data_IF_844476763626
#
_entry.id   IF_844476763626
#
_cell.length_a   1.000
_cell.length_b   1.000
_cell.length_c   1.000
_cell.angle_alpha   90.00
_cell.angle_beta   90.00
_cell.angle_gamma   90.00
#
_symmetry.space_group_name_H-M   'P 1'
#
loop_
_entity.id
_entity.type
_entity.pdbx_description
1 polymer ?
#
# COMPACT_ATOMS: atom_id res chain seq x y z
N UNK A 1 14.25 -23.94 4.62
CA UNK A 1 14.98 -22.61 3.59
C UNK A 1 15.76 -22.00 4.91
N UNK A 2 16.63 -20.97 3.73
CA UNK A 2 17.28 -19.85 4.54
C UNK A 2 16.67 -18.99 4.87
N UNK A 3 17.59 -18.29 6.28
CA UNK A 3 17.03 -17.20 6.53
C UNK A 3 16.65 -15.97 5.83
N UNK A 4 17.57 -15.56 5.07
CA UNK A 4 17.83 -14.43 3.91
C UNK A 4 15.95 -15.32 2.99
N UNK A 5 15.80 -16.00 2.88
CA UNK A 5 14.05 -16.93 1.96
C UNK A 5 13.22 -16.22 2.89
N UNK A 6 13.50 -16.64 4.40
CA UNK A 6 12.06 -16.17 5.20
C UNK A 6 12.49 -14.38 5.71
N UNK A 7 12.95 -13.77 5.38
CA UNK A 7 13.19 -12.71 5.69
C UNK A 7 12.44 -11.95 4.80
N UNK A 8 12.94 -12.06 3.54
CA UNK A 8 11.89 -12.08 2.42
C UNK A 8 10.52 -11.89 2.06
N UNK A 9 10.12 -13.54 2.15
CA UNK A 9 8.86 -14.10 2.38
C UNK A 9 8.29 -13.18 3.67
N UNK A 10 8.79 -12.26 4.69
CA UNK A 10 8.02 -11.57 5.74
C UNK A 10 7.98 -10.39 5.62
N UNK A 11 8.90 -9.43 4.70
CA UNK A 11 8.69 -8.39 3.87
C UNK A 11 7.59 -8.70 3.10
N UNK A 12 7.48 -9.49 2.17
CA UNK A 12 6.68 -9.09 1.00
C UNK A 12 5.35 -9.55 1.69
N UNK A 13 4.85 -10.80 2.75
CA UNK A 13 3.69 -10.43 3.74
C UNK A 13 3.37 -9.26 4.12
N UNK A 14 4.24 -8.30 4.72
CA UNK A 14 3.93 -7.29 5.23
C UNK A 14 3.51 -5.99 4.39
N UNK A 15 4.57 -5.71 3.17
CA UNK A 15 3.83 -5.27 2.23
C UNK A 15 2.62 -5.42 1.25
N UNK A 16 1.97 -6.95 1.36
CA UNK A 16 0.83 -7.57 0.84
C UNK A 16 0.04 -6.55 1.56
N UNK A 17 0.01 -7.11 3.12
CA UNK A 17 -0.61 -6.65 4.17
C UNK A 17 -0.96 -4.95 4.14
N UNK A 18 0.02 -4.48 3.64
CA UNK A 18 -0.25 -2.97 3.37
C UNK A 18 -1.40 -2.54 2.61
N UNK A 19 -1.26 -3.52 1.61
CA UNK A 19 -2.48 -3.12 0.66
C UNK A 19 -3.48 -3.98 0.47
N UNK A 20 -3.54 -5.31 0.81
CA UNK A 20 -4.57 -5.98 1.00
C UNK A 20 -4.64 -6.60 2.16
N UNK A 21 -4.58 -6.26 3.63
CA UNK A 21 -4.35 -7.18 4.58
C UNK A 21 -5.19 -8.18 5.22
N UNK A 22 -6.55 -8.58 4.60
CA UNK A 22 -7.38 -9.63 4.72
C UNK A 22 -7.41 -11.06 3.50
N UNK A 23 -7.27 -10.24 2.34
CA UNK A 23 -6.63 -11.38 1.44
C UNK A 23 -5.52 -11.66 1.64
N UNK A 24 -4.33 -11.35 2.22
CA UNK A 24 -3.16 -11.56 2.48
C UNK A 24 -3.37 -12.65 3.81
N UNK A 25 -4.16 -12.18 4.66
CA UNK A 25 -4.09 -13.48 5.83
C UNK A 25 -4.85 -14.96 5.30
N UNK A 26 -6.22 -14.26 4.45
CA UNK A 26 -6.45 -15.23 3.65
C UNK A 26 -5.73 -16.29 3.33
N UNK A 27 -5.40 -16.41 2.25
CA UNK A 27 -4.27 -16.82 1.50
C UNK A 27 -3.21 -17.32 1.67
N UNK A 28 -2.60 -16.82 2.98
CA UNK A 28 -1.74 -17.45 3.88
C UNK A 28 -2.33 -18.59 4.19
N UNK A 29 -3.32 -18.10 5.18
CA UNK A 29 -3.99 -19.55 5.51
C UNK A 29 -4.46 -20.69 5.10
N UNK A 30 -4.61 -20.59 4.01
CA UNK A 30 -5.66 -21.04 2.85
C UNK A 30 -4.18 -21.82 2.24
N UNK A 31 -2.81 -21.29 1.71
CA UNK A 31 -2.01 -22.03 1.13
C UNK A 31 -1.69 -22.96 2.22
N UNK A 32 -1.42 -22.72 3.47
CA UNK A 32 -0.93 -23.38 4.50
C UNK A 32 -1.88 -24.28 5.06
N UNK A 33 -3.36 -24.67 4.45
CA UNK A 33 -4.36 -25.39 5.11
C UNK A 33 -4.25 -26.70 3.58
N UNK A 34 -3.92 -26.55 2.26
CA UNK A 34 -3.65 -26.64 1.25
C UNK A 34 -2.41 -27.85 1.13
N UNK A 35 -1.37 -27.13 2.09
CA UNK A 35 -0.20 -27.74 2.30
C UNK A 35 0.87 -26.86 0.85
N UNK A 36 0.80 -26.13 0.20
CA UNK A 36 1.51 -25.77 -0.23
C UNK A 36 2.61 -25.01 -0.11
N UNK A 37 2.55 -24.34 1.62
CA UNK A 37 3.26 -23.97 2.16
C UNK A 37 3.57 -24.52 4.02
N UNK A 38 4.49 -24.54 3.90
CA UNK A 38 4.94 -25.33 5.68
C UNK A 38 4.80 -23.88 6.32
N UNK A 39 3.84 -23.22 7.19
CA UNK A 39 4.03 -22.18 8.33
C UNK A 39 4.38 -22.30 9.02
N UNK A 40 5.12 -21.32 9.65
CA UNK A 40 5.80 -21.42 11.06
C UNK A 40 4.81 -21.32 12.11
N UNK A 41 5.08 -21.95 13.62
CA UNK A 41 4.03 -22.04 14.58
C UNK A 41 2.97 -20.89 15.17
N UNK A 42 3.37 -19.69 14.91
CA UNK A 42 3.47 -18.44 15.15
C UNK A 42 1.85 -18.29 13.81
N UNK A 43 2.19 -18.45 12.88
CA UNK A 43 1.13 -18.36 12.06
C UNK A 43 0.34 -19.64 11.55
N UNK A 44 0.15 -20.55 12.39
CA UNK A 44 -0.90 -22.17 12.18
C UNK A 44 -2.52 -21.25 12.67
N UNK A 45 -2.41 -20.49 13.43
CA UNK A 45 -4.04 -19.80 14.06
C UNK A 45 -4.41 -19.35 12.68
N UNK A 46 -3.48 -18.64 11.23
CA UNK A 46 -4.28 -18.15 10.19
C UNK A 46 -4.64 -19.34 9.29
N UNK A 47 -4.56 -20.53 9.51
CA UNK A 47 -5.35 -22.21 8.86
C UNK A 47 -6.44 -22.54 9.69
N UNK A 48 -7.30 -21.71 10.67
CA UNK A 48 -8.32 -21.97 11.86
C UNK A 48 -9.77 -21.69 10.40
N UNK A 49 -10.32 -22.21 10.76
CA UNK A 49 -11.65 -22.60 9.75
C UNK A 49 -12.37 -20.46 10.28
N UNK A 50 -12.18 -19.98 11.58
CA UNK A 50 -12.79 -18.92 12.25
C UNK A 50 -11.68 -17.78 11.46
N UNK A 51 -10.43 -17.98 11.44
CA UNK A 51 -9.40 -16.91 11.18
C UNK A 51 -9.65 -17.26 9.54
N UNK A 52 -10.17 -18.51 8.68
CA UNK A 52 -10.77 -18.32 7.25
C UNK A 52 -11.30 -17.52 6.98
N UNK A 53 -12.79 -17.75 7.37
CA UNK A 53 -13.61 -17.23 7.45
C UNK A 53 -14.02 -16.13 7.79
N UNK A 54 -13.28 -15.49 8.63
CA UNK A 54 -13.35 -13.93 9.17
C UNK A 54 -12.62 -13.25 7.94
N UNK A 55 -11.62 -13.10 7.70
CA UNK A 55 -10.34 -12.89 6.66
C UNK A 55 -11.20 -13.11 5.56
N UNK A 56 -11.75 -14.29 4.68
CA UNK A 56 -12.08 -14.17 3.67
C UNK A 56 -13.37 -13.09 3.32
N UNK A 57 -14.21 -13.17 4.62
CA UNK A 57 -15.10 -12.54 4.57
C UNK A 57 -15.02 -10.65 4.78
N UNK A 58 -14.41 -10.57 5.45
CA UNK A 58 -13.56 -9.27 5.32
C UNK A 58 -12.71 -8.56 3.75
N UNK A 59 -12.21 -9.94 3.20
CA UNK A 59 -11.87 -9.26 2.44
C UNK A 59 -12.83 -9.36 0.80
N UNK A 60 -13.89 -9.94 0.91
CA UNK A 60 -15.09 -9.54 0.23
C UNK A 60 -15.74 -8.27 0.78
N UNK A 61 -15.83 -7.68 1.73
CA UNK A 61 -15.95 -6.45 2.45
C UNK A 61 -14.92 -5.39 1.43
N UNK A 62 -14.07 -5.58 2.24
CA UNK A 62 -12.96 -4.57 1.89
C UNK A 62 -13.24 -4.67 0.09
N UNK A 63 -12.99 -5.11 -0.83
CA UNK A 63 -13.59 -5.55 -2.08
C UNK A 63 -14.25 -4.33 -2.87
N UNK A 64 -15.81 -4.67 -2.00
CA UNK A 64 -16.75 -3.89 -2.32
C UNK A 64 -16.50 -2.74 -1.51
N UNK A 65 -16.03 -2.30 -1.03
CA UNK A 65 -16.00 -1.28 -0.22
C UNK A 65 -14.71 0.09 -1.23
N UNK A 66 -13.92 -0.70 -1.69
CA UNK A 66 -12.83 -0.02 -2.27
C UNK A 66 -13.37 0.53 -4.08
N UNK A 67 -14.62 -0.13 -4.01
CA UNK A 67 -15.23 0.52 -5.40
C UNK A 67 -15.97 1.68 -5.65
N UNK A 68 -16.01 1.95 -4.49
CA UNK A 68 -17.48 2.95 -4.00
C UNK A 68 -16.50 4.08 -3.88
N UNK A 69 -16.18 5.53 -4.37
CA UNK A 69 -15.92 6.75 -4.45
C UNK A 69 -15.82 7.23 -3.12
N UNK A 70 -14.89 7.68 -2.20
CA UNK A 70 -15.33 8.32 -1.10
C UNK A 70 -14.88 7.47 0.27
N UNK A 71 -15.96 6.11 -0.07
CA UNK A 71 -16.05 4.68 1.33
C UNK A 71 -14.28 4.60 0.88
N UNK A 72 -13.92 4.53 -0.10
CA UNK A 72 -12.94 3.68 -0.09
C UNK A 72 -11.05 4.23 1.06
N UNK A 73 -11.52 5.60 0.86
CA UNK A 73 -10.51 6.63 1.23
C UNK A 73 -11.07 6.39 2.71
N UNK A 74 -11.77 6.46 3.18
CA UNK A 74 -12.48 6.32 4.62
C UNK A 74 -12.14 4.84 5.22
N UNK A 75 -12.47 4.10 4.00
CA UNK A 75 -11.93 2.52 4.89
C UNK A 75 -10.63 2.45 4.49
N UNK A 76 -10.14 3.03 3.97
CA UNK A 76 -8.14 2.62 3.96
C UNK A 76 -7.60 3.69 5.17
N UNK A 77 -8.60 4.42 5.74
CA UNK A 77 -7.53 5.84 6.69
C UNK A 77 -8.05 4.56 8.16
N UNK A 78 -9.24 3.66 8.24
CA UNK A 78 -9.32 3.13 9.45
C UNK A 78 -8.63 1.98 8.96
N UNK A 79 -8.37 1.35 8.04
CA UNK A 79 -7.44 -0.09 8.03
C UNK A 79 -6.06 0.17 8.07
N UNK A 80 -5.69 1.13 8.12
CA UNK A 80 -3.96 1.71 8.47
C UNK A 80 -3.96 1.18 10.08
N UNK A 81 -5.20 1.10 10.84
CA UNK A 81 -5.32 0.49 11.98
C UNK A 81 -4.53 -1.10 12.46
N UNK A 82 -5.26 -1.73 11.35
CA UNK A 82 -5.15 -3.39 10.96
C UNK A 82 -4.32 -3.57 9.94
N UNK A 83 -4.07 -2.93 9.16
CA UNK A 83 -2.67 -3.53 8.00
C UNK A 83 -1.56 -3.27 8.61
N UNK A 84 -1.14 -2.35 9.14
CA UNK A 84 0.30 -1.95 9.93
C UNK A 84 0.49 -2.58 10.98
N UNK A 85 -0.54 -3.20 12.03
CA UNK A 85 -0.26 -4.19 12.66
C UNK A 85 -0.04 -5.66 12.29
N UNK A 86 -0.55 -5.81 11.38
CA UNK A 86 -1.03 -7.31 10.72
C UNK A 86 0.41 -7.81 9.96
N UNK A 87 0.59 -6.29 9.06
CA UNK A 87 2.09 -6.86 8.36
C UNK A 87 3.19 -6.75 9.49
N UNK A 88 3.41 -6.13 10.35
CA UNK A 88 4.36 -6.01 11.20
C UNK A 88 4.24 -7.69 12.27
N UNK A 89 3.52 -7.83 12.54
CA UNK A 89 2.96 -9.06 12.98
C UNK A 89 3.17 -10.31 11.71
N UNK A 90 3.24 -10.63 10.42
CA UNK A 90 3.26 -11.38 9.68
C UNK A 90 4.89 -11.41 9.04
N UNK A 91 5.69 -10.42 8.98
CA UNK A 91 7.10 -10.34 8.91
C UNK A 91 7.77 -10.92 10.07
N UNK A 92 7.18 -10.58 11.46
CA UNK A 92 8.16 -11.18 12.71
C UNK A 92 7.82 -12.57 12.81
N UNK A 93 6.28 -13.26 12.73
CA UNK A 93 5.85 -14.41 12.84
C UNK A 93 6.93 -15.28 10.98
N UNK A 94 7.27 -14.60 10.37
CA UNK A 94 7.71 -15.75 8.95
C UNK A 94 8.90 -15.87 9.85
N UNK A 95 10.22 -14.75 10.38
CA UNK A 95 10.92 -15.02 11.40
C UNK A 95 11.02 -15.55 12.56
N UNK A 96 9.97 -15.86 12.97
CA UNK A 96 10.05 -16.90 14.39
C UNK A 96 9.69 -18.31 14.32
N UNK A 97 10.85 -18.80 14.48
CA UNK A 97 10.97 -20.71 14.21
C UNK A 97 10.20 -20.58 16.18
N UNK A 98 10.45 -19.97 16.76
CA UNK A 98 9.99 -20.22 18.46
C UNK A 98 8.54 -19.38 19.31
N UNK A 99 8.36 -18.77 18.27
CA UNK A 99 7.26 -17.99 18.76
C UNK A 99 7.76 -16.51 19.17
N UNK A 100 8.79 -16.11 19.33
CA UNK A 100 8.89 -15.21 19.67
C UNK A 100 9.31 -14.03 18.59
N UNK A 101 8.67 -12.69 18.97
CA UNK A 101 8.04 -11.70 17.80
C UNK A 101 9.19 -10.76 18.18
N UNK A 102 10.56 -10.73 17.67
CA UNK A 102 11.86 -10.01 17.43
C UNK A 102 11.25 -8.37 17.00
N UNK A 103 11.35 -7.42 17.90
CA UNK A 103 10.91 -6.00 18.02
C UNK A 103 11.60 -5.60 16.47
N UNK A 104 13.08 -5.89 15.84
CA UNK A 104 13.08 -5.61 14.98
C UNK A 104 12.52 -5.71 13.66
N UNK A 105 12.10 -6.80 13.74
CA UNK A 105 11.30 -7.64 12.49
C UNK A 105 9.39 -7.37 12.84
N UNK A 106 9.28 -6.69 13.86
CA UNK A 106 7.69 -6.27 14.17
C UNK A 106 8.22 -4.49 13.38
N UNK A 107 9.36 -3.88 13.76
CA UNK A 107 9.55 -2.36 13.10
C UNK A 107 9.77 -2.56 11.73
N UNK A 108 10.46 -3.39 11.05
CA UNK A 108 10.75 -3.56 9.85
C UNK A 108 9.55 -4.05 9.27
N UNK A 109 8.46 -4.93 9.58
CA UNK A 109 7.31 -5.43 8.94
C UNK A 109 6.13 -4.40 9.06
N UNK A 110 5.96 -3.86 10.38
CA UNK A 110 5.35 -2.23 10.31
C UNK A 110 5.86 -0.87 9.25
N UNK A 111 7.12 -0.76 9.18
CA UNK A 111 7.45 0.07 8.15
C UNK A 111 6.74 0.11 6.93
N UNK A 112 7.20 -1.34 5.80
CA UNK A 112 7.05 -1.90 5.04
C UNK A 112 5.32 -1.91 4.74
N UNK A 113 4.61 -2.14 5.46
CA UNK A 113 3.36 -2.32 5.78
C UNK A 113 2.64 -0.92 5.67
N UNK A 114 3.22 0.07 6.18
CA UNK A 114 2.79 1.31 6.26
C UNK A 114 3.05 2.05 5.02
N UNK A 115 4.76 1.61 4.64
CA UNK A 115 4.75 2.22 3.38
C UNK A 115 3.80 1.67 2.08
N UNK A 116 3.95 0.66 2.12
CA UNK A 116 2.75 0.19 0.81
C UNK A 116 1.30 0.82 1.14
N UNK A 117 0.99 0.78 2.44
CA UNK A 117 0.07 1.34 2.92
C UNK A 117 -0.36 3.09 2.24
N UNK A 118 0.53 3.71 2.69
CA UNK A 118 0.83 4.91 2.35
C UNK A 118 1.03 5.35 0.96
N UNK A 119 1.52 4.69 0.12
CA UNK A 119 1.92 4.59 -1.48
C UNK A 119 0.36 4.17 -1.88
N UNK A 120 -0.52 3.39 -1.70
CA UNK A 120 -1.60 3.27 -2.13
C UNK A 120 -2.70 4.00 -1.99
N UNK A 121 -3.06 4.85 -0.70
CA UNK A 121 -3.42 5.66 0.20
C UNK A 121 -3.09 7.09 -0.79
N UNK A 122 -1.84 7.28 -1.29
CA UNK A 122 -1.50 8.52 -2.10
C UNK A 122 -1.96 8.51 -3.59
N UNK A 123 -2.04 7.40 -4.02
CA UNK A 123 -2.62 6.78 -5.67
C UNK A 123 -4.02 6.81 -5.42
N UNK A 124 -4.73 7.28 -4.48
CA UNK A 124 -6.17 6.97 -4.31
C UNK A 124 -6.46 8.27 -4.09
N UNK A 125 -5.65 9.19 -3.70
CA UNK A 125 -6.04 10.34 -3.08
C UNK A 125 -5.64 11.59 -4.53
N UNK A 126 -4.76 11.01 -5.32
CA UNK A 126 -4.75 11.56 -6.44
C UNK A 126 -5.87 11.14 -7.96
N UNK A 127 -5.99 9.97 -7.21
CA UNK A 127 -7.42 10.07 -8.63
C UNK A 127 -8.91 10.17 -7.98
N UNK A 128 -9.12 10.10 -6.78
CA UNK A 128 -9.94 10.95 -6.20
C UNK A 128 -9.90 12.54 -6.68
N UNK A 129 -9.16 13.20 -6.76
CA UNK A 129 -9.06 14.57 -7.60
C UNK A 129 -10.24 14.62 -8.19
N UNK A 130 -10.95 13.75 -9.25
CA UNK A 130 -11.73 13.92 -10.06
C UNK A 130 -12.60 12.35 -9.99
N UNK A 131 -13.35 12.55 -8.74
CA UNK A 131 -14.11 11.24 -8.42
C UNK A 131 -14.64 9.87 -9.67
N UNK A 132 -14.18 9.49 -10.58
CA UNK A 132 -14.90 8.46 -11.57
C UNK A 132 -15.21 7.45 -11.00
N UNK A 133 -16.21 6.92 -11.64
CA UNK A 133 -16.42 5.57 -10.67
C UNK A 133 -15.46 4.55 -11.48
N UNK A 134 -14.65 4.48 -12.67
CA UNK A 134 -14.17 3.66 -13.59
C UNK A 134 -12.91 3.56 -13.23
N UNK A 135 -12.29 4.76 -12.77
CA UNK A 135 -10.83 5.20 -12.27
C UNK A 135 -10.66 4.51 -11.02
N UNK A 136 -11.59 4.35 -10.21
CA UNK A 136 -11.31 3.63 -8.74
C UNK A 136 -11.75 2.04 -8.89
N UNK A 137 -12.77 1.45 -9.71
CA UNK A 137 -12.71 0.26 -10.40
C UNK A 137 -11.63 -0.27 -10.75
N UNK A 138 -10.69 0.47 -12.02
CA UNK A 138 -9.70 -0.21 -12.04
C UNK A 138 -8.33 -0.31 -11.46
N UNK A 139 -8.20 0.94 -10.50
CA UNK A 139 -7.41 1.01 -9.34
C UNK A 139 -7.60 -0.37 -8.46
N UNK A 140 -8.95 -0.35 -7.90
CA UNK A 140 -9.19 -1.42 -7.21
C UNK A 140 -9.05 -2.76 -7.35
N UNK A 141 -9.26 -2.69 -8.59
CA UNK A 141 -8.96 -4.27 -9.31
C UNK A 141 -7.74 -4.97 -9.47
N UNK A 142 -7.17 -4.11 -9.84
CA UNK A 142 -5.51 -3.63 -9.97
C UNK A 142 -4.82 -3.84 -9.01
N UNK A 143 -5.11 -3.57 -7.58
CA UNK A 143 -4.54 -3.66 -6.43
C UNK A 143 -5.16 -5.17 -6.24
N UNK A 144 -6.29 -5.87 -6.08
CA UNK A 144 -6.76 -7.04 -6.21
C UNK A 144 -5.72 -8.09 -6.86
N UNK A 145 -5.53 -8.10 -7.71
CA UNK A 145 -5.10 -8.41 -8.65
C UNK A 145 -3.40 -8.97 -8.70
N UNK A 146 -2.59 -7.50 -8.34
CA UNK A 146 -1.46 -7.38 -7.93
C UNK A 146 -1.44 -7.99 -6.27
N UNK A 147 -1.96 -7.79 -5.25
CA UNK A 147 -1.95 -8.76 -3.98
C UNK A 147 -1.96 -9.90 -4.05
N UNK A 148 -3.32 -10.85 -5.30
CA UNK A 148 -3.66 -12.18 -4.92
C UNK A 148 -2.25 -12.92 -5.97
N UNK A 149 -2.03 -12.05 -6.76
CA UNK A 149 -0.54 -12.26 -7.74
C UNK A 149 0.36 -12.48 -7.42
N UNK A 150 1.32 -11.31 -6.34
CA UNK A 150 2.24 -11.15 -5.85
C UNK A 150 2.03 -11.78 -4.49
N UNK A 151 0.45 -12.85 -4.05
CA UNK A 151 1.51 -13.79 -2.86
C UNK A 151 1.90 -14.80 -3.61
N UNK A 152 0.54 -14.98 -4.29
CA UNK A 152 1.22 -16.60 -4.88
C UNK A 152 2.81 -16.48 -5.47
N UNK A 153 3.23 -15.49 -6.04
CA UNK A 153 4.89 -15.24 -6.35
C UNK A 153 5.67 -15.01 -5.09
N UNK A 154 5.16 -14.41 -3.91
CA UNK A 154 5.77 -14.43 -2.61
C UNK A 154 5.76 -15.90 -2.62
N UNK A 155 5.38 -16.88 -2.30
CA UNK A 155 5.17 -18.65 -1.98
C UNK A 155 6.09 -19.12 -3.05
N UNK A 156 6.13 -19.01 -4.34
CA UNK A 156 6.59 -19.59 -5.47
C UNK A 156 7.85 -19.22 -5.55
N UNK A 157 8.24 -18.05 -5.78
CA UNK A 157 9.72 -17.32 -6.27
C UNK A 157 9.33 -16.22 -5.08
N UNK A 158 9.53 -16.00 -4.36
CA UNK A 158 9.82 -14.83 -3.56
C UNK A 158 11.64 -13.41 -3.95
N UNK A 159 12.39 -13.82 -4.38
CA UNK A 159 12.83 -13.33 -4.79
C UNK A 159 12.44 -12.01 -6.01
N UNK A 160 11.58 -13.20 -6.85
CA UNK A 160 11.46 -12.02 -8.08
C UNK A 160 10.00 -10.75 -7.89
N UNK A 161 9.63 -11.78 -6.64
CA UNK A 161 8.19 -11.17 -6.16
C UNK A 161 8.78 -9.57 -5.05
N UNK A 162 9.75 -9.94 -4.79
CA UNK A 162 10.23 -8.77 -3.75
C UNK A 162 10.61 -7.73 -4.70
N UNK A 163 11.43 -8.46 -6.22
CA UNK A 163 12.30 -7.39 -7.01
C UNK A 163 10.71 -6.81 -7.32
N UNK A 164 9.46 -7.45 -7.50
CA UNK A 164 8.05 -6.81 -8.39
C UNK A 164 8.27 -5.69 -7.63
N UNK A 165 7.80 -6.14 -5.68
CA UNK A 165 7.12 -5.15 -5.42
C UNK A 165 8.12 -3.91 -4.95
N UNK A 166 9.38 -4.19 -4.40
CA UNK A 166 10.04 -2.64 -4.33
C UNK A 166 10.23 -2.12 -6.04
N UNK A 167 10.28 -2.61 -6.94
CA UNK A 167 9.84 -2.02 -8.37
C UNK A 167 8.69 -0.89 -8.63
N UNK A 168 7.94 -1.99 -8.60
CA UNK A 168 6.21 -1.39 -8.36
C UNK A 168 6.61 -0.13 -7.30
N UNK A 169 6.28 -0.29 -6.03
CA UNK A 169 6.94 0.64 -5.23
C UNK A 169 7.27 1.58 -5.33
N UNK A 170 8.45 1.80 -6.12
CA UNK A 170 9.98 2.76 -6.19
C UNK A 170 8.39 3.64 -7.85
N UNK A 171 8.55 3.03 -8.52
CA UNK A 171 7.18 4.17 -9.62
C UNK A 171 6.55 4.36 -9.73
N UNK A 172 5.41 3.99 -8.26
CA UNK A 172 4.61 4.43 -7.69
C UNK A 172 4.34 5.64 -6.68
N UNK A 173 5.90 5.34 -6.06
CA UNK A 173 6.03 6.81 -5.01
C UNK A 173 7.13 7.70 -6.09
N UNK A 174 7.16 7.85 -7.42
CA UNK A 174 7.96 8.56 -8.02
C UNK A 174 6.74 9.12 -8.55
N UNK A 175 5.75 8.39 -9.24
CA UNK A 175 4.71 8.69 -10.07
C UNK A 175 4.28 9.43 -9.03
N UNK A 176 3.59 9.51 -7.95
CA UNK A 176 3.01 10.34 -6.37
C UNK A 176 3.73 11.46 -6.46
N UNK A 177 5.02 11.35 -6.16
CA UNK A 177 5.38 12.63 -5.75
C UNK A 177 5.63 13.40 -6.88
N UNK A 178 5.81 13.20 -8.08
CA UNK A 178 5.97 14.18 -9.52
C UNK A 178 4.37 14.62 -9.46
N UNK A 179 3.54 14.11 -9.87
CA UNK A 179 1.98 14.74 -9.94
C UNK A 179 1.91 15.48 -8.54
N UNK A 180 2.16 15.11 -7.15
CA UNK A 180 1.79 16.05 -6.32
C UNK A 180 3.02 17.45 -6.42
N UNK A 181 3.63 17.07 -6.63
CA UNK A 181 4.79 18.22 -6.98
C UNK A 181 4.15 19.22 -8.33
N UNK A 182 3.52 18.97 -9.22
CA UNK A 182 2.98 19.56 -10.68
C UNK A 182 1.70 20.32 -10.05
N UNK A 183 1.19 19.87 -9.25
CA UNK A 183 -0.16 20.37 -8.51
C UNK A 183 0.20 21.38 -7.69
N UNK A 184 1.06 21.20 -6.77
CA UNK A 184 1.71 22.51 -5.93
C UNK A 184 2.36 23.23 -6.55
N UNK A 185 3.01 22.75 -7.57
CA UNK A 185 3.90 24.59 -8.54
C UNK A 185 2.45 24.94 -9.50
N UNK A 186 1.30 24.52 -9.53
CA UNK A 186 0.31 25.03 -10.22
C UNK A 186 -0.34 25.90 -9.21
N UNK A 187 -0.52 25.38 -7.81
CA UNK A 187 -1.26 25.93 -6.76
C UNK A 187 -0.56 27.23 -6.66
N UNK A 188 0.88 27.21 -6.22
CA UNK A 188 1.49 28.46 -6.06
C UNK A 188 1.65 29.74 -7.31
N UNK A 189 1.22 29.28 -8.35
CA UNK A 189 1.39 30.27 -9.28
C UNK A 189 -0.15 31.06 -9.65
N UNK A 190 -1.00 30.48 -8.98
CA UNK A 190 -2.85 30.45 -8.65
C UNK A 190 -2.71 31.68 -7.43
N UNK A 191 -1.61 31.61 -6.41
CA UNK A 191 -1.74 32.57 -5.24
C UNK A 191 -0.59 33.23 -4.86
N UNK A 192 0.18 33.69 -6.34
CA UNK A 192 0.96 34.60 -6.28
C UNK A 192 0.74 35.94 -6.40
N UNK A 193 1.12 36.85 -5.87
CA UNK A 193 0.07 38.34 -5.89
C UNK A 193 0.55 38.91 -7.54
N UNK A 194 -0.73 39.38 -8.14
CA UNK A 194 -0.76 39.97 -8.87
C UNK A 194 0.44 41.32 -9.07
N UNK A 195 1.87 41.30 -9.25
CA UNK A 195 2.63 42.38 -9.43
C UNK A 195 1.64 43.54 -10.36
N UNK A 196 1.75 44.96 -9.13
CA UNK A 196 1.00 45.93 -9.76
C UNK A 196 1.90 46.06 -11.22
N UNK A 197 1.39 46.49 -12.21
CA UNK A 197 1.54 46.64 -13.60
C UNK A 197 2.12 48.13 -13.18
N UNK A 198 3.61 48.23 -13.35
CA UNK A 198 4.38 49.47 -13.39
C UNK A 198 3.64 50.72 -14.22
N UNK A 199 3.47 51.79 -13.47
CA UNK A 199 2.47 53.01 -13.93
C UNK A 199 3.54 53.89 -14.77
N UNK A 200 3.75 53.64 -16.29
CA UNK A 200 4.45 54.47 -16.83
C UNK A 200 5.08 55.78 -16.64
N UNK A 201 5.96 55.78 -16.17
CA UNK A 201 6.43 57.01 -15.57
C UNK A 201 6.39 58.18 -17.10
N UNK A 202 5.33 59.40 -16.57
CA UNK A 202 5.46 59.85 -17.92
C UNK A 202 6.46 60.58 -18.06
N UNK A 203 7.21 60.29 -19.33
CA UNK A 203 8.69 61.44 -18.87
C UNK A 203 8.22 62.43 -19.54
N UNK A 204 8.25 63.63 -18.82
CA UNK A 204 8.42 64.94 -18.76
C UNK A 204 9.58 65.24 -19.64
N UNK A 205 8.64 65.46 -20.83
CA UNK A 205 9.75 66.45 -21.90
C UNK A 205 10.47 67.41 -21.43
N UNK A 206 11.33 68.12 -21.63
CA UNK A 206 11.94 69.65 -21.64
C UNK A 206 11.35 70.26 -22.79
N UNK A 207 10.58 71.12 -22.74
CA UNK A 207 10.20 72.47 -23.42
C UNK A 207 11.54 73.15 -23.60
N UNK A 208 11.55 73.79 -24.47
CA UNK A 208 12.89 74.62 -25.29
C UNK A 208 13.52 75.84 -24.43
#
# INVERSE_FOLDING_TARGET
MSQAHLFVIGILLAWLAGIRVYLTVFGVGLAGLLGWIDLPPALHPAQSWWVLGTSGALAVAEFFADKIPGVDSGWDLLQTLARVPAGAFLAAATLSPDGDLGAGALAAGAGVALTSHTLKAGTRALLNTSPEPASNWVASLAEDTIATTALALALAHPWLALGLAVGSSLLAGLAVWWVWRLLWRGMRRLVAPMRPAATPTARSSPLP
#
